data_IF_124748253015
#
_entry.id   IF_124748253015
#
_cell.length_a   1.000
_cell.length_b   1.000
_cell.length_c   1.000
_cell.angle_alpha   90.00
_cell.angle_beta   90.00
_cell.angle_gamma   90.00
#
_symmetry.space_group_name_H-M   'P 1'
#
loop_
_entity.id
_entity.type
_entity.pdbx_description
1 polymer ?
#
# COMPACT_ATOMS: atom_id res chain seq x y z
N UNK A 1 8.97 -18.24 -4.37
CA UNK A 1 8.97 -16.56 -4.51
C UNK A 1 9.54 -16.38 -6.03
N UNK A 2 9.36 -15.11 -6.52
CA UNK A 2 10.06 -14.60 -7.59
C UNK A 2 10.83 -14.47 -7.59
N UNK A 3 12.03 -14.67 -8.60
CA UNK A 3 13.39 -14.35 -8.46
C UNK A 3 13.72 -12.54 -9.03
N UNK A 4 12.14 -12.08 -10.11
CA UNK A 4 12.30 -10.84 -10.13
C UNK A 4 12.40 -9.78 -9.49
N UNK A 5 11.55 -10.07 -7.96
CA UNK A 5 10.88 -9.53 -7.31
C UNK A 5 12.26 -9.14 -6.59
N UNK A 6 12.79 -9.50 -6.37
CA UNK A 6 14.59 -9.56 -5.41
C UNK A 6 15.25 -8.43 -6.24
N UNK A 7 15.35 -7.78 -7.62
CA UNK A 7 15.59 -7.21 -8.34
C UNK A 7 15.04 -5.69 -8.74
N UNK A 8 14.05 -5.69 -8.21
CA UNK A 8 12.93 -4.12 -8.67
C UNK A 8 13.15 -3.68 -7.54
N UNK A 9 13.44 -2.26 -8.12
CA UNK A 9 12.97 -1.37 -7.56
C UNK A 9 11.98 -0.77 -7.19
N UNK A 10 11.99 0.51 -6.45
CA UNK A 10 10.94 1.26 -6.52
C UNK A 10 9.89 2.00 -7.68
N UNK A 11 10.84 2.71 -8.42
CA UNK A 11 10.80 3.00 -9.63
C UNK A 11 9.78 2.24 -10.35
N UNK A 12 10.32 0.76 -10.87
CA UNK A 12 9.58 -0.53 -11.30
C UNK A 12 8.04 -0.68 -10.69
N UNK A 13 7.77 -0.15 -9.61
CA UNK A 13 6.42 -0.06 -8.71
C UNK A 13 5.31 0.95 -8.84
N UNK A 14 5.99 2.26 -9.41
CA UNK A 14 5.09 3.72 -8.86
C UNK A 14 4.05 3.53 -9.62
N UNK A 15 3.91 2.96 -10.82
CA UNK A 15 2.85 3.12 -11.85
C UNK A 15 2.02 1.47 -11.27
N UNK A 16 2.72 0.71 -11.02
CA UNK A 16 1.95 -0.28 -11.18
C UNK A 16 1.31 -1.35 -9.48
N UNK A 17 2.03 -0.48 -8.49
CA UNK A 17 1.45 -0.37 -7.18
C UNK A 17 0.61 0.62 -6.20
N UNK A 18 0.04 0.70 -5.56
CA UNK A 18 -0.99 1.81 -5.10
C UNK A 18 -2.37 1.45 -4.49
N UNK A 19 -2.47 2.59 -2.93
CA UNK A 19 -3.66 2.19 -2.94
C UNK A 19 -4.98 3.12 -3.49
N UNK A 20 -5.87 3.16 -2.90
CA UNK A 20 -7.16 3.95 -3.20
C UNK A 20 -7.71 3.95 -1.78
N UNK A 21 -7.83 5.07 -1.57
CA UNK A 21 -8.77 5.75 -0.52
C UNK A 21 -10.04 6.75 -1.03
N UNK A 22 -11.01 6.49 -1.03
CA UNK A 22 -12.55 7.06 -1.44
C UNK A 22 -12.12 8.48 -1.06
N UNK A 23 -11.36 9.27 -0.01
CA UNK A 23 -10.88 10.79 -0.02
C UNK A 23 -10.14 11.22 -0.86
N UNK A 24 -9.03 10.32 -0.96
CA UNK A 24 -7.55 11.37 -1.48
C UNK A 24 -7.45 10.30 -2.79
N UNK A 25 -8.17 9.35 -3.46
CA UNK A 25 -7.81 8.87 -4.55
C UNK A 25 -6.75 7.93 -4.97
N UNK A 26 -6.14 7.88 -5.70
CA UNK A 26 -4.53 7.24 -5.95
C UNK A 26 -3.57 7.57 -5.33
N UNK A 27 -3.09 6.98 -3.96
CA UNK A 27 -1.82 6.85 -3.63
C UNK A 27 -0.91 5.90 -4.24
N UNK A 28 0.51 6.75 -4.82
CA UNK A 28 1.57 5.85 -4.99
C UNK A 28 2.28 5.44 -4.03
N UNK A 29 3.16 4.22 -4.05
CA UNK A 29 4.11 3.91 -3.03
C UNK A 29 5.54 4.89 -2.90
N UNK A 30 6.02 5.20 -1.51
CA UNK A 30 6.89 5.81 -1.45
C UNK A 30 8.37 4.66 -1.57
N UNK A 31 7.97 3.76 -1.04
CA UNK A 31 9.04 2.70 -1.18
C UNK A 31 8.44 1.64 -1.36
N UNK A 32 9.68 0.95 -2.30
CA UNK A 32 9.70 -0.88 -2.34
C UNK A 32 10.29 -1.27 -1.55
N UNK A 33 10.25 -2.35 -0.62
CA UNK A 33 11.66 -3.40 0.08
C UNK A 33 11.33 -4.43 -0.36
N UNK A 34 12.66 -4.99 -1.16
CA UNK A 34 12.72 -6.06 -2.14
C UNK A 34 12.76 -7.14 -0.39
N UNK A 35 12.81 -8.40 -0.98
CA UNK A 35 13.05 -9.63 -0.41
C UNK A 35 14.63 -9.49 0.19
N UNK A 36 14.93 -9.68 1.16
CA UNK A 36 16.07 -10.39 1.62
C UNK A 36 16.53 -11.83 2.16
N UNK A 37 17.64 -11.77 2.05
CA UNK A 37 18.08 -13.39 2.57
C UNK A 37 17.47 -13.88 4.19
N UNK A 38 17.07 -13.28 5.01
CA UNK A 38 16.45 -13.16 6.40
C UNK A 38 15.05 -12.71 6.49
N UNK A 39 14.31 -12.31 5.22
CA UNK A 39 13.17 -11.78 5.60
C UNK A 39 12.56 -12.07 3.86
N UNK A 40 11.74 -13.53 3.79
CA UNK A 40 11.40 -13.52 2.47
C UNK A 40 10.66 -13.11 2.28
N UNK A 41 9.95 -11.89 2.73
CA UNK A 41 8.92 -11.25 2.44
C UNK A 41 8.98 -9.73 1.89
N UNK A 42 8.57 -9.34 0.75
CA UNK A 42 8.46 -8.26 0.24
C UNK A 42 7.83 -7.03 0.52
N UNK A 43 7.65 -5.89 0.72
CA UNK A 43 7.18 -4.60 1.19
C UNK A 43 6.48 -3.29 0.54
N UNK A 44 5.57 -2.99 0.16
CA UNK A 44 5.24 -1.76 -0.23
C UNK A 44 4.74 -1.13 0.58
N UNK A 45 5.86 0.17 0.79
CA UNK A 45 5.40 1.61 1.79
C UNK A 45 4.86 2.24 1.05
N UNK A 46 4.10 3.00 1.94
CA UNK A 46 2.91 4.02 1.37
C UNK A 46 3.68 5.46 2.11
N UNK A 47 3.15 6.57 1.75
CA UNK A 47 3.02 7.35 2.30
C UNK A 47 1.81 7.96 3.40
N UNK A 48 2.39 8.43 4.80
CA UNK A 48 1.20 8.11 6.08
C UNK A 48 0.27 9.63 5.25
N UNK A 49 1.09 10.73 4.79
CA UNK A 49 0.35 11.75 4.44
C UNK A 49 0.02 12.15 3.38
N UNK A 50 -0.69 12.74 2.16
CA UNK A 50 -0.63 13.41 0.84
C UNK A 50 -0.99 14.28 1.19
N UNK A 51 -0.63 15.29 0.75
CA UNK A 51 -1.17 17.04 0.48
C UNK A 51 -1.39 17.55 2.02
N UNK A 52 -0.69 16.91 3.27
CA UNK A 52 -1.12 17.08 4.16
C UNK A 52 -2.17 16.39 5.26
N UNK A 53 -3.21 15.92 4.26
CA UNK A 53 -4.03 14.96 4.57
C UNK A 53 -3.58 13.20 5.09
N UNK A 54 -3.90 12.93 5.95
CA UNK A 54 -3.91 11.36 6.42
C UNK A 54 -4.42 10.48 5.27
N UNK A 55 -3.68 9.51 4.37
CA UNK A 55 -4.12 8.58 3.50
C UNK A 55 -5.28 7.88 4.05
N UNK A 56 -5.15 7.32 5.59
CA UNK A 56 -6.19 6.49 5.66
C UNK A 56 -6.90 7.49 6.75
N UNK A 57 -8.29 7.90 7.04
CA UNK A 57 -9.31 8.59 7.95
C UNK A 57 -10.16 8.11 8.12
N UNK A 58 -11.08 8.10 9.72
CA UNK A 58 -12.26 7.52 9.71
C UNK A 58 -13.35 7.62 8.64
N UNK A 59 -13.77 8.33 7.83
CA UNK A 59 -14.03 9.18 6.51
C UNK A 59 -14.34 8.31 5.84
N UNK A 60 -13.38 7.59 5.47
CA UNK A 60 -12.54 6.20 4.05
C UNK A 60 -13.65 5.20 4.71
N UNK A 61 -14.37 4.72 3.37
CA UNK A 61 -15.47 3.67 3.78
C UNK A 61 -14.17 2.65 3.42
N UNK A 62 -13.49 2.94 2.72
CA UNK A 62 -12.85 1.32 2.36
C UNK A 62 -11.05 2.01 1.66
N UNK A 63 -10.30 1.43 1.83
CA UNK A 63 -8.82 0.95 1.36
C UNK A 63 -8.82 0.07 0.44
N UNK A 64 -8.40 0.71 -0.68
CA UNK A 64 -7.76 -0.90 -1.76
C UNK A 64 -6.25 -0.72 -2.28
N UNK A 65 -5.52 -2.09 -1.79
CA UNK A 65 -4.50 -1.84 -2.39
C UNK A 65 -4.78 -2.65 -3.85
N UNK A 66 -4.02 -1.94 -4.60
CA UNK A 66 -4.16 -2.62 -5.83
C UNK A 66 -2.03 -3.06 -6.54
N UNK A 67 -2.11 -4.16 -6.57
CA UNK A 67 -0.87 -4.29 -7.38
C UNK A 67 -1.08 -5.09 -8.74
N UNK A 68 -0.10 -5.01 -9.93
CA UNK A 68 0.10 -5.27 -11.38
C UNK A 68 1.74 -5.58 -11.36
N UNK A 69 1.72 -6.91 -11.80
CA UNK A 69 2.84 -7.44 -12.04
C UNK A 69 2.42 -8.52 -13.30
N UNK A 70 2.65 -9.63 -12.71
CA UNK A 70 2.00 -10.75 -13.97
C UNK A 70 0.68 -10.98 -13.62
N UNK A 71 0.19 -10.32 -12.85
CA UNK A 71 -1.89 -10.81 -12.34
C UNK A 71 -1.62 -9.42 -11.59
N UNK A 72 -2.94 -8.90 -11.35
CA UNK A 72 -3.22 -8.12 -11.10
C UNK A 72 -4.24 -8.90 -9.57
N UNK A 73 -3.41 -8.06 -8.08
CA UNK A 73 -3.77 -8.41 -6.94
C UNK A 73 -4.92 -7.27 -6.52
N UNK A 74 -6.27 -7.31 -6.13
CA UNK A 74 -6.67 -6.26 -5.21
C UNK A 74 -7.24 -6.95 -3.76
N UNK A 75 -6.48 -6.31 -3.31
CA UNK A 75 -7.14 -6.37 -1.24
C UNK A 75 -7.90 -5.36 -0.64
N UNK A 76 -9.18 -5.47 -0.49
CA UNK A 76 -10.27 -4.34 -0.23
C UNK A 76 -10.27 -3.94 1.65
N UNK A 77 -9.56 -3.36 1.99
CA UNK A 77 -9.88 -3.23 3.45
C UNK A 77 -11.15 -2.01 4.12
N UNK A 78 -12.03 -2.69 5.06
CA UNK A 78 -13.04 -1.92 5.38
C UNK A 78 -12.49 -1.21 6.54
N UNK A 79 -12.27 0.61 6.42
CA UNK A 79 -11.86 1.38 7.40
C UNK A 79 -11.89 1.22 9.17
N UNK A 80 -13.20 0.93 9.05
CA UNK A 80 -14.00 0.52 10.71
C UNK A 80 -13.43 -0.74 11.29
N UNK A 81 -12.79 -1.81 10.00
CA UNK A 81 -12.28 -2.80 11.09
C UNK A 81 -10.36 -2.49 11.08
N UNK A 82 -9.95 -1.55 10.42
CA UNK A 82 -8.64 -1.24 10.56
C UNK A 82 -8.67 -0.20 12.19
N UNK A 83 -9.64 0.59 12.47
CA UNK A 83 -9.40 1.18 13.87
C UNK A 83 -9.61 0.50 15.11
N UNK A 84 -8.62 1.06 15.77
CA UNK A 84 -8.90 1.07 17.20
C UNK A 84 -9.34 1.85 18.04
N UNK A 85 -10.45 1.52 18.92
CA UNK A 85 -10.89 2.38 19.67
C UNK A 85 -11.39 3.42 19.21
N UNK A 86 -11.84 3.48 17.67
CA UNK A 86 -12.26 4.59 16.64
C UNK A 86 -11.26 5.30 16.26
N UNK A 87 -10.13 5.14 16.54
CA UNK A 87 -8.69 5.53 15.88
C UNK A 87 -7.91 4.79 15.20
N UNK A 88 -7.14 5.61 14.29
CA UNK A 88 -5.57 4.85 13.53
C UNK A 88 -5.11 4.86 14.67
N UNK A 89 -4.71 3.73 15.14
CA UNK A 89 -3.54 3.11 15.96
C UNK A 89 -2.13 3.39 15.25
N UNK A 90 -1.02 3.38 15.42
CA UNK A 90 0.43 3.83 15.23
C UNK A 90 1.72 3.48 16.11
#
# INVERSE_FOLDING_TARGET
MDRRLMQMTTKDFLETAYLTSDRIGRVRIKAYLPPSRSDLIFKFVFPRTVAEKPVVAPEDKHLTFTWRFDSVVTVTFKIKNLMYKGRLEY
#
